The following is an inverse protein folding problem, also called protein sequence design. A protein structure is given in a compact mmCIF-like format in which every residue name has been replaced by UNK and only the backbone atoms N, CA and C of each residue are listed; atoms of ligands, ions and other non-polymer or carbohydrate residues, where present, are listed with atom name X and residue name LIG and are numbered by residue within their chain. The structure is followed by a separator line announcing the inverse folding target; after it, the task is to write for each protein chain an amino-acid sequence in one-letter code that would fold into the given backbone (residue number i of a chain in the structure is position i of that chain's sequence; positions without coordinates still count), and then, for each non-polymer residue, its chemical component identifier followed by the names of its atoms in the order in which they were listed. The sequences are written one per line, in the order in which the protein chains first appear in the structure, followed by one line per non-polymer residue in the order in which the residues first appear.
data_IF_902042343458
#
_entry.id   IF_902042343458
#
_cell.length_a   1.000
_cell.length_b   1.000
_cell.length_c   1.000
_cell.angle_alpha   90.00
_cell.angle_beta   90.00
_cell.angle_gamma   90.00
#
_symmetry.space_group_name_H-M   'P 1'
#
loop_
_entity.id
_entity.type
_entity.pdbx_description
1 polymer ?
#
# COMPACT_ATOMS: atom_id res chain seq x y z
N UNK A 1 15.33 28.67 -35.65
CA UNK A 1 14.90 28.04 -35.21
C UNK A 1 13.69 29.18 -34.52
N UNK A 2 12.33 29.69 -35.15
CA UNK A 2 11.44 30.21 -34.97
C UNK A 2 11.15 30.39 -33.57
N UNK A 3 10.75 31.70 -33.07
CA UNK A 3 10.27 31.68 -31.46
C UNK A 3 8.79 32.31 -31.69
N UNK A 4 7.86 31.32 -30.82
CA UNK A 4 6.37 32.07 -30.41
C UNK A 4 6.01 33.75 -30.43
N UNK A 5 5.63 34.30 -30.70
CA UNK A 5 5.18 35.86 -30.78
C UNK A 5 4.32 35.24 -29.77
N UNK A 6 4.39 36.32 -28.59
CA UNK A 6 3.57 36.53 -27.59
C UNK A 6 2.07 36.09 -28.22
N UNK A 7 1.01 36.88 -29.00
CA UNK A 7 -0.41 36.41 -29.30
C UNK A 7 -0.33 34.57 -29.72
N UNK A 8 0.25 34.39 -30.33
CA UNK A 8 0.68 32.65 -30.84
C UNK A 8 0.61 31.67 -29.47
N UNK A 9 1.74 32.34 -28.79
CA UNK A 9 1.93 31.47 -27.48
C UNK A 9 0.40 31.34 -26.70
N UNK A 10 0.00 32.56 -26.68
CA UNK A 10 -1.32 32.78 -25.85
C UNK A 10 -2.57 32.03 -26.14
N UNK A 11 -2.53 31.62 -27.93
CA UNK A 11 -3.16 30.73 -28.14
C UNK A 11 -3.08 29.06 -28.41
N UNK A 12 -2.11 29.12 -28.27
CA UNK A 12 -1.43 27.26 -27.73
C UNK A 12 -1.69 27.40 -26.96
N UNK A 13 -2.10 28.16 -25.86
CA UNK A 13 -1.85 27.71 -24.42
C UNK A 13 -3.53 27.60 -24.38
N UNK A 14 -4.20 28.13 -24.92
CA UNK A 14 -5.73 27.78 -24.95
C UNK A 14 -6.02 26.70 -25.67
N UNK A 15 -5.63 26.20 -26.68
CA UNK A 15 -5.48 24.86 -27.11
C UNK A 15 -5.14 23.95 -26.66
N UNK A 16 -3.91 24.28 -26.16
CA UNK A 16 -3.26 22.97 -24.88
C UNK A 16 -4.10 22.94 -23.75
N UNK A 17 -5.43 23.62 -23.24
CA UNK A 17 -5.91 23.85 -22.27
C UNK A 17 -7.53 23.12 -22.92
N UNK A 18 -7.95 23.17 -24.15
CA UNK A 18 -9.42 22.90 -24.82
C UNK A 18 -8.57 21.15 -25.11
N UNK A 19 -7.67 20.83 -25.85
CA UNK A 19 -7.23 19.52 -25.85
C UNK A 19 -7.42 18.60 -24.42
N UNK A 20 -6.86 19.28 -23.76
CA UNK A 20 -6.16 18.48 -22.43
C UNK A 20 -5.32 17.99 -22.80
N UNK A 21 -4.12 18.47 -22.98
CA UNK A 21 -2.60 18.00 -23.09
C UNK A 21 -2.13 18.56 -21.96
N UNK A 22 -2.02 18.29 -20.73
CA UNK A 22 -0.95 18.76 -19.79
C UNK A 22 -1.89 19.25 -18.77
N UNK A 23 -1.40 19.74 -17.58
CA UNK A 23 -1.94 19.89 -16.23
C UNK A 23 -2.89 21.47 -16.41
N UNK A 24 -4.55 21.25 -17.06
CA UNK A 24 -5.11 22.41 -17.38
C UNK A 24 -5.42 23.19 -16.03
N UNK A 25 -4.89 23.22 -15.14
CA UNK A 25 -5.12 24.22 -13.56
C UNK A 25 -3.40 24.89 -14.08
N UNK A 26 -1.91 24.01 -14.01
CA UNK A 26 -1.41 25.14 -14.42
C UNK A 26 -0.98 26.00 -15.69
N UNK A 27 -1.83 25.44 -16.78
CA UNK A 27 -1.82 25.97 -17.86
C UNK A 27 -2.79 27.34 -17.57
N UNK A 28 -3.70 26.63 -17.37
CA UNK A 28 -5.14 28.34 -16.79
C UNK A 28 -4.09 29.34 -15.52
N UNK A 29 -3.43 28.82 -14.93
CA UNK A 29 -2.15 29.92 -14.09
C UNK A 29 -1.18 30.31 -14.92
N UNK A 30 -0.58 29.90 -15.70
CA UNK A 30 0.70 30.88 -16.63
C UNK A 30 -0.50 31.47 -17.59
N UNK A 31 -1.69 31.44 -17.94
CA UNK A 31 -2.34 32.42 -19.01
C UNK A 31 -2.54 33.10 -18.41
N UNK A 32 -3.50 33.42 -17.18
CA UNK A 32 -3.82 34.32 -16.22
C UNK A 32 -2.35 35.01 -15.58
N UNK A 33 -1.25 34.34 -15.74
CA UNK A 33 0.19 35.17 -14.98
C UNK A 33 0.88 36.28 -16.93
N UNK A 34 0.50 35.66 -17.95
CA UNK A 34 1.01 36.10 -18.83
C UNK A 34 -0.08 37.23 -19.27
N UNK A 35 -1.53 36.92 -19.39
CA UNK A 35 -2.36 38.41 -19.16
C UNK A 35 -2.39 39.34 -17.99
N UNK A 36 -1.89 39.12 -17.39
CA UNK A 36 -1.36 40.03 -16.60
C UNK A 36 -0.26 40.57 -16.43
N UNK A 37 0.62 40.78 -17.42
CA UNK A 37 2.11 41.22 -17.72
C UNK A 37 2.87 40.73 -16.79
N UNK A 38 2.94 39.96 -16.44
CA UNK A 38 3.75 39.27 -15.18
C UNK A 38 4.76 38.21 -15.55
N UNK A 39 5.97 38.46 -15.13
CA UNK A 39 7.28 37.50 -15.25
C UNK A 39 6.58 36.01 -14.85
N UNK A 40 7.30 35.28 -16.04
CA UNK A 40 6.76 33.69 -15.37
C UNK A 40 7.98 32.63 -14.81
N UNK A 41 7.48 32.52 -13.87
CA UNK A 41 8.19 31.28 -13.21
C UNK A 41 9.38 30.51 -13.95
N UNK A 42 10.39 30.54 -13.67
CA UNK A 42 11.73 29.47 -14.42
C UNK A 42 10.83 28.11 -14.44
N UNK A 43 10.04 27.63 -13.48
CA UNK A 43 9.64 26.28 -13.18
C UNK A 43 8.06 26.16 -14.73
N UNK A 44 7.70 27.56 -14.99
CA UNK A 44 6.11 27.99 -15.80
C UNK A 44 6.98 27.89 -17.19
N UNK A 45 7.77 28.68 -17.20
CA UNK A 45 8.44 28.59 -18.40
C UNK A 45 9.19 27.48 -19.08
N UNK A 46 10.00 27.06 -18.31
CA UNK A 46 10.90 25.43 -18.72
C UNK A 46 9.15 24.29 -19.24
N UNK A 47 8.09 24.41 -18.39
CA UNK A 47 7.28 23.37 -18.59
C UNK A 47 6.28 23.94 -19.87
N UNK A 48 6.25 25.36 -20.10
CA UNK A 48 5.44 26.01 -21.45
C UNK A 48 6.21 25.53 -22.72
N UNK A 49 7.83 25.98 -22.31
CA UNK A 49 8.61 25.68 -23.42
C UNK A 49 8.79 23.81 -23.49
N UNK A 50 8.74 22.87 -22.92
CA UNK A 50 8.48 21.46 -22.81
C UNK A 50 7.21 21.09 -23.65
N UNK A 51 6.36 22.43 -23.37
CA UNK A 51 4.67 21.64 -23.73
C UNK A 51 4.57 22.12 -25.36
N UNK A 52 5.38 23.23 -25.44
CA UNK A 52 5.02 23.93 -26.97
C UNK A 52 6.55 23.08 -28.24
N UNK A 53 7.21 22.82 -27.23
CA UNK A 53 8.40 22.27 -28.03
C UNK A 53 9.50 22.98 -28.89
N UNK A 54 9.11 24.61 -28.63
CA UNK A 54 9.73 26.06 -29.19
C UNK A 54 10.04 26.36 -27.77
N UNK A 55 11.18 27.80 -28.39
CA UNK A 55 11.68 28.73 -27.08
C UNK A 55 10.44 29.63 -27.94
N UNK A 56 9.63 30.63 -26.56
CA UNK A 56 9.15 31.95 -27.05
C UNK A 56 9.62 32.82 -25.69
N UNK A 57 9.39 33.91 -26.45
CA UNK A 57 10.01 35.37 -25.83
C UNK A 57 8.41 36.50 -25.22
N UNK A 58 8.68 36.69 -23.98
CA UNK A 58 7.80 37.67 -23.12
C UNK A 58 7.84 38.89 -23.45
N UNK A 59 9.02 39.34 -24.23
CA UNK A 59 9.12 41.14 -24.77
C UNK A 59 8.14 41.22 -25.76
N UNK A 60 7.35 42.08 -25.27
CA UNK A 60 6.47 42.68 -26.14
C UNK A 60 7.79 43.47 -27.37
N UNK A 61 7.67 43.62 -28.06
CA UNK A 61 8.16 44.72 -29.08
C UNK A 61 7.39 45.63 -29.20
N UNK A 62 7.62 46.75 -28.25
CA UNK A 62 6.71 48.02 -28.28
C UNK A 62 6.88 49.06 -29.68
N UNK A 63 5.66 48.87 -30.24
CA UNK A 63 5.63 49.26 -31.97
C UNK A 63 5.36 50.97 -31.45
N UNK A 64 6.29 51.30 -32.15
CA UNK A 64 6.98 52.61 -32.45
C UNK A 64 5.46 53.99 -32.32
N UNK A 65 5.37 54.59 -31.29
CA UNK A 65 5.11 56.13 -31.78
C UNK A 65 6.41 57.25 -31.91
N UNK A 66 6.16 57.10 -33.28
CA UNK A 66 6.03 58.60 -33.37
C UNK A 66 7.86 58.67 -34.03
N UNK A 67 7.85 58.70 -35.36
CA UNK A 67 9.50 58.68 -35.79
C UNK A 67 9.69 60.56 -36.17
N UNK A 68 10.94 60.68 -35.88
CA UNK A 68 11.29 62.28 -35.82
C UNK A 68 12.43 62.43 -35.06
N UNK A 69 11.93 62.72 -34.00
CA UNK A 69 13.22 63.39 -32.26
C UNK A 69 13.35 62.16 -31.76
N UNK A 70 12.97 61.75 -31.13
CA UNK A 70 14.02 60.38 -30.73
C UNK A 70 14.77 60.15 -31.59
N UNK A 71 14.84 59.62 -32.38
CA UNK A 71 15.78 59.37 -33.15
C UNK A 71 17.14 60.08 -33.52
N UNK A 72 17.19 61.16 -33.45
CA UNK A 72 17.96 62.49 -33.37
C UNK A 72 18.81 62.58 -31.67
N UNK A 73 17.89 62.56 -30.55
CA UNK A 73 18.08 62.88 -29.05
C UNK A 73 19.20 61.15 -28.70
N UNK A 74 18.45 59.68 -29.56
CA UNK A 74 18.86 58.86 -29.27
C UNK A 74 20.53 58.49 -30.22
N UNK A 75 20.78 59.15 -31.27
CA UNK A 75 21.52 59.41 -31.81
C UNK A 75 22.71 60.32 -30.95
N UNK A 76 22.39 61.81 -30.13
CA UNK A 76 23.28 62.54 -29.35
C UNK A 76 23.47 61.60 -28.11
N UNK A 77 23.05 60.90 -27.47
CA UNK A 77 23.19 60.08 -26.46
C UNK A 77 24.45 58.77 -26.67
N UNK A 78 24.53 58.24 -28.08
CA UNK A 78 25.19 57.40 -28.39
C UNK A 78 26.80 58.27 -28.94
N UNK A 79 26.54 59.65 -29.15
CA UNK A 79 27.74 60.32 -29.68
C UNK A 79 28.44 60.63 -27.88
N UNK A 80 27.58 60.28 -26.84
CA UNK A 80 27.89 61.38 -25.76
C UNK A 80 29.00 59.97 -25.15
N UNK A 81 28.23 58.57 -25.10
CA UNK A 81 28.75 57.15 -24.96
C UNK A 81 30.01 57.14 -25.77
N UNK A 82 29.90 57.37 -26.89
CA UNK A 82 30.87 56.54 -28.01
C UNK A 82 32.49 57.89 -27.35
N UNK A 83 32.47 58.91 -26.92
CA UNK A 83 33.28 59.76 -26.16
C UNK A 83 33.33 60.61 -27.94
N UNK A 84 32.64 60.50 -28.84
CA UNK A 84 33.07 60.91 -30.21
C UNK A 84 32.87 62.52 -30.32
N UNK A 85 32.87 63.27 -29.62
CA UNK A 85 33.20 64.52 -29.60
C UNK A 85 33.27 65.14 -28.10
N UNK A 86 33.34 67.06 -28.17
CA UNK A 86 32.82 67.37 -26.83
C UNK A 86 31.89 67.15 -26.06
N UNK A 87 32.12 66.33 -25.22
CA UNK A 87 31.04 66.14 -24.21
C UNK A 87 30.15 67.50 -23.27
N UNK A 88 31.15 68.53 -23.13
CA UNK A 88 29.86 69.36 -22.61
C UNK A 88 29.03 69.80 -23.69
N UNK A 89 29.72 70.94 -24.99
CA UNK A 89 28.88 70.34 -25.99
C UNK A 89 27.96 69.81 -26.35
N UNK A 90 28.34 68.48 -26.91
CA UNK A 90 26.90 67.41 -26.83
C UNK A 90 25.63 67.33 -25.70
N UNK A 91 26.54 67.70 -24.71
CA UNK A 91 25.22 67.81 -23.08
C UNK A 91 24.69 68.81 -23.48
N UNK A 92 24.84 69.99 -23.82
CA UNK A 92 24.28 71.51 -24.16
C UNK A 92 23.55 71.42 -24.98
N UNK A 93 23.76 70.77 -26.24
CA UNK A 93 22.98 70.48 -27.78
C UNK A 93 21.78 69.49 -26.94
N UNK A 94 21.48 68.39 -26.53
CA UNK A 94 21.20 67.35 -26.18
C UNK A 94 19.91 68.37 -25.08
N UNK A 95 20.15 68.83 -24.18
CA UNK A 95 19.39 69.84 -23.23
C UNK A 95 19.36 71.14 -23.85
N UNK A 96 19.37 71.43 -25.06
CA UNK A 96 18.71 72.46 -25.68
C UNK A 96 17.25 72.45 -26.87
N UNK A 97 17.59 70.59 -27.08
CA UNK A 97 16.93 69.75 -28.00
C UNK A 97 15.74 69.35 -27.31
N UNK A 98 15.98 69.18 -26.50
CA UNK A 98 15.03 68.58 -25.24
C UNK A 98 14.05 69.96 -24.22
N UNK A 99 14.67 71.17 -24.65
CA UNK A 99 13.57 72.09 -24.15
C UNK A 99 13.18 72.32 -25.21
N UNK A 100 12.97 71.99 -26.81
CA UNK A 100 12.27 72.34 -27.52
C UNK A 100 12.83 74.09 -27.99
N UNK A 101 14.29 74.06 -27.69
CA UNK A 101 14.71 75.76 -28.33
C UNK A 101 15.75 75.85 -29.23
N UNK A 102 15.58 76.63 -30.37
CA UNK A 102 16.38 76.36 -31.19
C UNK A 102 18.36 76.71 -31.05
N UNK A 103 18.74 75.57 -31.69
CA UNK A 103 20.45 75.49 -31.43
C UNK A 103 20.79 76.60 -32.72
N UNK A 104 22.22 76.79 -31.69
CA UNK A 104 23.37 77.80 -32.73
C UNK A 104 23.51 77.53 -33.98
N UNK A 105 24.01 78.14 -34.80
CA UNK A 105 24.23 77.55 -36.32
C UNK A 105 25.66 76.91 -36.30
N UNK A 106 26.30 77.12 -35.60
CA UNK A 106 28.03 76.50 -35.03
C UNK A 106 27.34 74.62 -34.28
N UNK A 107 26.38 74.80 -33.49
CA UNK A 107 25.90 73.65 -32.98
C UNK A 107 25.41 72.65 -33.99
N UNK A 108 24.37 73.15 -35.06
CA UNK A 108 23.69 72.68 -36.01
C UNK A 108 24.84 71.98 -36.57
N UNK A 109 25.76 72.86 -37.12
CA UNK A 109 26.73 72.16 -38.14
C UNK A 109 27.39 71.76 -37.30
N UNK A 110 28.22 71.33 -36.18
CA UNK A 110 28.65 70.86 -35.01
C UNK A 110 28.21 68.99 -35.10
N UNK A 111 26.76 69.44 -34.99
CA UNK A 111 25.89 67.80 -34.85
C UNK A 111 26.04 67.11 -36.19
N UNK A 112 26.00 67.89 -36.77
CA UNK A 112 25.45 67.50 -38.29
C UNK A 112 27.01 66.95 -39.00
N UNK A 113 27.86 67.51 -38.53
CA UNK A 113 29.58 66.80 -38.85
C UNK A 113 29.70 65.60 -38.42
N UNK A 114 29.57 65.98 -36.86
CA UNK A 114 29.43 64.08 -36.12
C UNK A 114 28.80 63.39 -36.41
N UNK A 115 27.40 63.27 -36.42
CA UNK A 115 26.26 61.84 -37.02
C UNK A 115 27.42 61.77 -38.62
N UNK A 116 27.50 62.27 -39.36
CA UNK A 116 27.80 62.35 -40.88
C UNK A 116 29.34 61.32 -40.32
N UNK A 117 30.08 61.97 -39.19
CA UNK A 117 31.52 60.81 -39.36
C UNK A 117 31.36 59.76 -38.60
N UNK A 118 30.15 59.45 -38.02
CA UNK A 118 30.30 58.24 -36.52
C UNK A 118 29.41 57.38 -37.94
N UNK A 119 28.11 57.81 -38.29
CA UNK A 119 26.94 57.23 -38.54
C UNK A 119 26.51 57.05 -40.17
N UNK A 120 26.96 57.56 -40.98
CA UNK A 120 27.08 57.05 -42.38
C UNK A 120 25.80 57.67 -43.16
N UNK A 121 25.33 58.62 -42.50
CA UNK A 121 24.28 59.78 -43.65
C UNK A 121 23.13 59.42 -42.93
N UNK A 122 22.32 60.39 -42.35
CA UNK A 122 20.75 60.13 -42.20
C UNK A 122 20.54 61.81 -42.87
N UNK A 123 19.24 62.42 -42.69
CA UNK A 123 18.76 63.22 -43.17
C UNK A 123 19.18 64.83 -42.61
N UNK A 124 19.34 66.02 -43.54
CA UNK A 124 19.79 67.34 -43.20
C UNK A 124 18.82 68.61 -42.63
N UNK A 125 19.38 68.63 -41.50
CA UNK A 125 18.67 70.15 -40.64
C UNK A 125 18.35 71.23 -41.45
N UNK A 126 17.74 71.35 -42.86
CA UNK A 126 17.50 72.71 -43.47
C UNK A 126 15.94 73.06 -43.47
N UNK A 127 15.65 72.98 -42.22
CA UNK A 127 14.53 74.41 -41.82
C UNK A 127 14.31 74.65 -40.58
N UNK A 128 14.66 76.64 -40.40
CA UNK A 128 14.48 77.04 -39.48
C UNK A 128 14.59 78.27 -39.35
N UNK A 129 14.27 79.96 -40.21
CA UNK A 129 15.00 80.44 -40.22
C UNK A 129 14.83 81.68 -39.29
N UNK A 130 15.46 82.51 -38.30
CA UNK A 130 15.76 84.06 -38.69
C UNK A 130 16.37 84.49 -37.56
N UNK A 131 17.51 85.59 -38.17
CA UNK A 131 18.15 85.67 -37.26
C UNK A 131 17.74 87.81 -37.10
N UNK A 132 18.16 88.19 -36.19
CA UNK A 132 18.55 89.80 -36.41
C UNK A 132 20.36 90.33 -35.38
N UNK A 133 20.46 90.82 -36.22
CA UNK A 133 22.08 91.29 -35.18
C UNK A 133 21.98 92.38 -34.73
N UNK A 134 22.35 92.99 -33.94
CA UNK A 134 22.80 94.73 -33.53
C UNK A 134 24.17 95.16 -33.69
N UNK A 135 24.46 96.13 -33.82
CA UNK A 135 25.40 96.89 -34.83
C UNK A 135 26.43 97.35 -33.69
N UNK A 136 27.52 98.05 -34.10
CA UNK A 136 28.15 98.75 -33.69
C UNK A 136 28.17 99.98 -34.29
N UNK A 137 28.80 100.97 -33.36
CA UNK A 137 29.28 101.70 -33.98
C UNK A 137 28.99 103.64 -33.18
N UNK A 138 30.16 104.32 -32.48
CA UNK A 138 29.92 105.61 -32.81
C UNK A 138 31.37 106.53 -32.30
N UNK A 139 31.73 106.96 -33.21
CA UNK A 139 33.28 107.77 -33.13
C UNK A 139 32.60 109.02 -34.03
N UNK A 140 33.17 110.32 -33.16
CA UNK A 140 33.01 111.81 -33.64
C UNK A 140 33.82 112.39 -33.26
N UNK A 141 34.52 113.48 -34.45
CA UNK A 141 35.32 113.97 -34.92
C UNK A 141 35.12 115.60 -34.45
N UNK A 142 35.32 116.38 -34.07
CA UNK A 142 35.43 117.80 -34.33
C UNK A 142 36.53 119.13 -34.40
N UNK A 143 35.81 119.59 -35.76
CA UNK A 143 36.97 120.66 -36.40
C UNK A 143 36.54 122.16 -36.15
N UNK A 144 37.39 122.63 -36.69
CA UNK A 144 37.33 124.61 -36.73
C UNK A 144 37.79 125.18 -35.12
N UNK A 145 38.69 126.33 -34.94
CA UNK A 145 38.41 127.54 -36.78
C UNK A 145 39.40 128.72 -36.75
N UNK A 146 39.55 129.59 -37.71
CA UNK A 146 40.33 130.54 -37.99
C UNK A 146 40.77 131.80 -37.09
N UNK A 147 41.51 132.76 -37.29
CA UNK A 147 42.12 133.62 -38.46
C UNK A 147 43.37 134.05 -38.12
N UNK A 148 43.87 135.33 -39.13
CA UNK A 148 44.94 135.55 -39.23
C UNK A 148 44.37 137.05 -40.04
N UNK A 149 44.66 138.30 -39.16
CA UNK A 149 45.19 139.91 -40.29
C UNK A 149 46.36 140.83 -39.35
N UNK A 150 46.57 141.87 -39.88
CA UNK A 150 46.36 142.29 -41.47
C UNK A 150 47.72 143.53 -41.41
N UNK A 151 48.09 143.76 -42.12
CA UNK A 151 49.29 145.09 -42.93
C UNK A 151 48.41 146.72 -42.82
N UNK A 152 48.61 147.23 -42.21
CA UNK A 152 49.11 148.56 -42.79
C UNK A 152 47.99 150.02 -42.50
N UNK A 153 48.21 151.06 -42.17
CA UNK A 153 48.08 151.84 -42.44
C UNK A 153 48.39 153.39 -41.73
N UNK A 154 49.50 154.50 -41.74
CA UNK A 154 49.76 155.42 -41.07
C UNK A 154 49.08 156.36 -41.40
N UNK A 155 48.69 156.98 -39.99
CA UNK A 155 47.52 158.45 -40.25
C UNK A 155 48.55 159.70 -40.61
N UNK A 156 48.11 160.42 -41.53
CA UNK A 156 48.67 161.87 -42.06
C UNK A 156 48.24 162.91 -40.79
N UNK A 157 49.36 163.23 -40.40
CA UNK A 157 49.17 164.68 -39.49
C UNK A 157 50.18 164.98 -38.79
N UNK A 158 51.39 165.01 -39.62
CA UNK A 158 53.12 166.06 -39.34
C UNK A 158 52.72 166.83 -39.66
N UNK A 159 53.14 167.82 -38.82
CA UNK A 159 53.35 169.12 -38.82
C UNK A 159 54.69 169.47 -38.27
N UNK A 160 55.63 170.24 -38.84
CA UNK A 160 57.40 170.27 -38.14
C UNK A 160 56.63 171.38 -37.67
N UNK A 161 57.51 171.43 -35.97
CA UNK A 161 57.30 173.02 -35.28
C UNK A 161 58.84 172.73 -35.32
N UNK A 162 59.20 174.24 -35.04
CA UNK A 162 60.72 174.73 -35.45
C UNK A 162 61.66 174.61 -34.32
N UNK A 163 63.17 173.80 -34.42
CA UNK A 163 63.88 173.80 -33.18
C UNK A 163 64.29 174.74 -32.37
N UNK A 164 64.26 174.41 -31.20
CA UNK A 164 65.36 175.52 -30.23
C UNK A 164 66.38 174.42 -29.91
N UNK A 165 67.48 174.14 -29.73
CA UNK A 165 68.43 173.39 -29.84
C UNK A 165 69.41 173.57 -28.40
N UNK A 166 69.42 172.65 -27.68
CA UNK A 166 70.70 172.32 -26.81
C UNK A 166 70.31 172.51 -25.72
N UNK A 167 68.61 172.37 -24.75
CA UNK A 167 68.35 171.52 -23.56
C UNK A 167 67.66 170.62 -23.41
N UNK A 168 67.32 169.91 -24.86
CA UNK A 168 66.96 168.38 -24.40
C UNK A 168 67.53 167.27 -24.96
N UNK A 169 68.53 167.88 -25.42
CA UNK A 169 69.60 166.86 -25.88
C UNK A 169 69.99 166.57 -24.94
N UNK A 170 70.44 166.84 -23.67
CA UNK A 170 70.56 165.67 -22.32
C UNK A 170 69.60 165.45 -21.78
N UNK A 171 68.13 165.28 -22.00
CA UNK A 171 66.95 164.86 -21.06
C UNK A 171 66.96 163.36 -22.22
N UNK A 172 67.23 163.71 -23.69
CA UNK A 172 66.69 162.63 -24.28
C UNK A 172 68.08 161.63 -23.74
N UNK A 173 69.75 162.04 -23.54
CA UNK A 173 70.75 161.09 -23.57
C UNK A 173 70.26 160.31 -21.97
N UNK A 174 69.76 161.05 -20.84
CA UNK A 174 69.73 160.65 -20.03
C UNK A 174 68.54 159.41 -19.89
N UNK A 175 67.13 159.67 -21.04
CA UNK A 175 66.31 159.05 -21.15
C UNK A 175 66.83 157.61 -21.96
N UNK A 176 67.71 157.62 -22.71
CA UNK A 176 68.03 156.37 -23.78
C UNK A 176 68.93 155.89 -22.23
N UNK A 177 69.45 156.28 -21.33
CA UNK A 177 70.11 155.30 -20.33
C UNK A 177 69.12 154.79 -19.46
N UNK A 178 68.43 155.32 -19.01
CA UNK A 178 67.33 154.50 -18.41
C UNK A 178 66.26 153.69 -18.88
N UNK A 179 66.29 154.05 -20.35
CA UNK A 179 65.53 152.90 -20.94
C UNK A 179 66.65 151.67 -21.75
N UNK A 180 68.06 151.75 -21.61
CA UNK A 180 68.69 150.68 -21.66
C UNK A 180 69.01 150.20 -19.84
N UNK A 181 69.68 150.53 -19.03
CA UNK A 181 68.60 149.75 -17.44
C UNK A 181 67.53 149.44 -17.98
N UNK A 182 66.46 149.71 -18.49
CA UNK A 182 65.25 149.39 -18.36
C UNK A 182 65.44 147.64 -19.07
N UNK A 183 66.08 148.17 -20.58
CA UNK A 183 65.70 146.68 -21.43
C UNK A 183 67.08 145.96 -20.52
N UNK A 184 68.13 146.28 -19.46
CA UNK A 184 68.86 145.19 -19.30
C UNK A 184 67.81 144.40 -17.89
N UNK A 185 67.05 145.45 -17.23
CA UNK A 185 66.24 144.76 -16.33
C UNK A 185 64.95 143.55 -16.56
N UNK A 186 64.55 143.78 -17.67
CA UNK A 186 64.13 143.45 -18.76
C UNK A 186 64.31 141.98 -19.27
N UNK A 187 65.63 142.11 -19.60
CA UNK A 187 66.37 140.71 -20.07
C UNK A 187 66.80 140.13 -18.96
N UNK A 188 66.96 140.09 -17.79
CA UNK A 188 67.47 139.60 -16.14
C UNK A 188 65.90 139.12 -16.26
N UNK A 189 64.91 139.94 -15.84
CA UNK A 189 63.04 138.84 -15.96
C UNK A 189 63.01 137.99 -17.01
N UNK A 190 63.24 138.30 -17.89
CA UNK A 190 63.20 136.99 -18.92
C UNK A 190 64.05 136.15 -18.94
N UNK A 191 65.19 136.19 -18.74
CA UNK A 191 65.97 135.03 -18.07
C UNK A 191 65.42 134.77 -16.81
N UNK A 192 64.75 135.12 -15.76
CA UNK A 192 64.42 134.42 -14.70
C UNK A 192 62.53 133.89 -15.00
N UNK A 193 61.97 134.27 -15.86
CA UNK A 193 60.97 133.59 -16.74
C UNK A 193 61.52 132.45 -17.08
N UNK A 194 62.51 132.44 -18.24
CA UNK A 194 62.77 131.29 -18.90
C UNK A 194 63.64 130.18 -17.94
N UNK A 195 63.82 130.59 -16.54
CA UNK A 195 64.46 129.46 -15.53
C UNK A 195 63.12 128.89 -14.70
N UNK A 196 62.36 129.92 -14.63
CA UNK A 196 60.77 129.32 -14.07
C UNK A 196 59.95 128.19 -15.26
N UNK A 197 60.08 128.75 -16.64
CA UNK A 197 59.19 127.51 -17.74
C UNK A 197 60.09 126.30 -17.54
N UNK A 198 61.29 126.37 -17.12
CA UNK A 198 62.27 124.71 -17.35
C UNK A 198 61.81 124.23 -16.26
N UNK A 199 61.69 125.14 -14.95
CA UNK A 199 61.48 124.48 -13.59
C UNK A 199 60.13 123.92 -13.75
N UNK A 200 59.27 124.14 -14.44
CA UNK A 200 57.96 123.90 -14.68
C UNK A 200 57.56 122.96 -15.47
N UNK A 201 57.98 122.80 -16.54
CA UNK A 201 58.56 122.04 -17.46
C UNK A 201 58.93 120.44 -16.39
N UNK A 202 59.99 120.44 -15.89
CA UNK A 202 60.02 119.20 -15.40
C UNK A 202 59.60 118.58 -14.53
N UNK A 203 58.65 119.83 -13.37
CA UNK A 203 57.27 119.51 -12.53
C UNK A 203 56.51 118.92 -13.67
N UNK A 204 56.37 119.22 -14.80
CA UNK A 204 55.36 118.71 -15.84
C UNK A 204 55.65 117.07 -16.21
N UNK A 205 56.73 116.94 -16.14
CA UNK A 205 57.56 115.76 -16.23
C UNK A 205 57.41 114.98 -15.57
N UNK A 206 57.66 115.19 -14.27
CA UNK A 206 58.07 114.42 -13.04
C UNK A 206 56.44 114.02 -13.07
N UNK A 207 55.46 115.06 -12.89
CA UNK A 207 53.89 114.74 -12.46
C UNK A 207 53.59 114.00 -13.43
N UNK A 208 53.87 113.57 -14.68
CA UNK A 208 53.13 112.83 -16.32
C UNK A 208 53.81 111.38 -15.61
N UNK A 209 55.51 110.78 -14.77
CA UNK A 209 55.71 109.89 -14.66
C UNK A 209 55.17 109.55 -13.55
N UNK A 210 54.73 109.98 -12.36
CA UNK A 210 54.36 109.78 -11.20
C UNK A 210 52.74 109.20 -11.74
N UNK A 211 51.76 110.35 -12.33
CA UNK A 211 50.18 109.79 -13.28
C UNK A 211 50.39 108.70 -13.83
N UNK A 212 51.74 108.28 -14.27
CA UNK A 212 51.99 106.96 -14.63
C UNK A 212 51.99 105.49 -13.76
N UNK A 213 53.12 106.13 -13.42
CA UNK A 213 53.03 105.09 -12.27
C UNK A 213 51.76 104.72 -10.92
N UNK A 214 51.48 105.71 -10.88
CA UNK A 214 49.85 105.81 -10.26
C UNK A 214 48.65 104.79 -11.00
N UNK A 215 48.76 105.27 -12.50
CA UNK A 215 47.36 103.87 -13.13
C UNK A 215 48.50 102.54 -13.47
N UNK A 216 49.40 102.52 -13.61
CA UNK A 216 49.53 101.64 -13.88
C UNK A 216 49.87 100.44 -12.03
N UNK A 217 49.70 100.82 -11.01
CA UNK A 217 49.59 100.11 -9.68
C UNK A 217 48.23 99.94 -9.40
N UNK A 218 47.49 101.30 -9.71
CA UNK A 218 46.08 101.15 -9.94
C UNK A 218 45.88 99.64 -10.59
N UNK A 219 45.89 99.78 -11.78
CA UNK A 219 45.81 98.69 -12.93
C UNK A 219 46.09 97.29 -12.08
N UNK A 220 47.42 97.10 -11.47
CA UNK A 220 47.44 96.05 -11.06
C UNK A 220 47.08 95.52 -9.50
N UNK A 221 46.50 96.43 -8.80
CA UNK A 221 45.81 96.15 -7.81
C UNK A 221 44.47 95.78 -8.27
N UNK A 222 44.03 96.48 -9.35
CA UNK A 222 42.80 96.00 -9.48
C UNK A 222 42.12 94.84 -10.43
N UNK A 223 43.68 94.27 -10.83
CA UNK A 223 43.27 92.25 -11.29
C UNK A 223 43.81 91.95 -10.19
N UNK A 224 44.72 91.99 -9.56
CA UNK A 224 44.78 91.08 -8.53
C UNK A 224 43.52 91.04 -7.33
N UNK A 225 42.46 92.25 -6.93
CA UNK A 225 41.23 92.20 -6.28
C UNK A 225 40.73 91.42 -7.18
N UNK A 226 40.67 91.77 -8.48
CA UNK A 226 39.48 90.49 -9.39
C UNK A 226 39.73 88.94 -8.98
N UNK A 227 41.32 89.00 -9.23
CA UNK A 227 41.47 87.18 -8.98
C UNK A 227 41.46 86.95 -7.73
N UNK A 228 41.23 87.78 -6.56
CA UNK A 228 40.55 87.21 -5.42
C UNK A 228 39.61 87.34 -5.25
N UNK A 229 38.72 88.19 -6.13
CA UNK A 229 37.17 87.96 -6.07
C UNK A 229 36.55 86.45 -6.77
N UNK A 230 37.07 86.34 -7.61
CA UNK A 230 37.54 84.86 -8.39
C UNK A 230 37.55 83.77 -7.25
N UNK A 231 38.58 84.06 -6.47
CA UNK A 231 39.05 82.72 -5.43
C UNK A 231 38.45 83.06 -4.44
N UNK A 232 37.93 83.78 -3.83
CA UNK A 232 36.20 83.52 -2.85
C UNK A 232 35.46 83.04 -3.08
N UNK A 233 34.77 83.88 -4.63
CA UNK A 233 33.74 83.19 -5.05
C UNK A 233 33.53 81.78 -5.17
N UNK A 234 34.44 81.17 -6.02
CA UNK A 234 34.65 80.06 -5.84
C UNK A 234 35.18 79.05 -4.85
N UNK A 235 35.79 79.45 -3.23
CA UNK A 235 35.57 79.03 -2.30
C UNK A 235 33.82 79.09 -1.81
N UNK A 236 33.05 80.41 -1.84
CA UNK A 236 32.03 80.10 -1.19
C UNK A 236 31.22 79.07 -1.82
N UNK A 237 30.51 78.80 -2.67
CA UNK A 237 30.46 77.78 -3.53
C UNK A 237 30.85 76.21 -3.34
N UNK A 238 32.13 76.10 -3.07
CA UNK A 238 32.51 75.08 -2.61
C UNK A 238 32.15 74.62 -0.74
N UNK A 239 32.09 75.67 -0.16
CA UNK A 239 32.17 75.95 1.35
C UNK A 239 30.11 75.74 0.96
N UNK A 240 29.46 76.53 0.60
CA UNK A 240 27.76 76.04 0.32
C UNK A 240 27.74 74.56 -0.35
N UNK A 241 28.43 73.70 -1.31
CA UNK A 241 28.63 72.27 -1.30
C UNK A 241 28.25 71.08 -0.49
N UNK A 242 30.06 71.69 0.31
CA UNK A 242 30.10 71.10 1.89
C UNK A 242 28.88 70.93 2.59
N UNK A 243 28.78 72.12 2.81
CA UNK A 243 27.28 72.58 3.44
C UNK A 243 25.85 71.68 3.29
N UNK A 244 25.83 71.32 2.03
CA UNK A 244 24.56 70.74 1.36
C UNK A 244 24.63 69.29 1.78
N UNK A 245 26.41 68.75 1.59
CA UNK A 245 26.23 67.19 1.63
C UNK A 245 26.71 67.18 2.99
N UNK A 246 26.52 67.72 3.89
CA UNK A 246 26.62 67.49 5.46
C UNK A 246 25.49 67.56 6.02
N UNK A 247 24.41 67.99 5.19
CA UNK A 247 22.76 67.59 5.43
C UNK A 247 22.19 66.50 5.45
N UNK A 248 22.68 66.22 3.77
CA UNK A 248 22.72 64.78 2.99
C UNK A 248 22.98 63.71 4.03
N UNK A 249 24.02 63.99 3.95
CA UNK A 249 24.97 62.96 5.04
C UNK A 249 23.58 62.84 6.51
N UNK A 250 22.98 63.92 7.12
CA UNK A 250 22.83 63.59 8.41
C UNK A 250 21.32 63.21 8.25
N UNK A 251 20.26 63.35 7.07
CA UNK A 251 19.72 62.80 6.34
C UNK A 251 19.68 61.35 6.45
N UNK A 252 20.46 60.83 5.69
CA UNK A 252 21.07 59.24 5.49
C UNK A 252 21.66 59.08 6.86
N UNK A 253 21.84 59.13 7.60
CA UNK A 253 21.89 58.65 8.56
C UNK A 253 21.21 58.38 9.86
N UNK A 254 20.16 59.61 9.58
CA UNK A 254 18.47 59.52 10.00
C UNK A 254 17.80 58.16 9.24
N UNK A 255 17.72 57.79 8.52
CA UNK A 255 17.27 56.79 7.77
C UNK A 255 18.16 55.60 7.91
N UNK A 256 19.45 55.52 8.13
CA UNK A 256 20.00 54.38 7.97
C UNK A 256 19.87 53.97 9.56
N UNK A 257 19.28 54.87 10.73
CA UNK A 257 19.44 54.41 12.08
C UNK A 257 17.91 53.40 12.24
N UNK A 258 17.07 54.64 11.49
CA UNK A 258 15.40 54.08 11.30
C UNK A 258 15.51 52.37 10.50
N UNK A 259 16.32 52.10 9.80
CA UNK A 259 16.45 50.92 9.12
C UNK A 259 17.22 49.67 9.87
N UNK A 260 17.84 50.12 10.44
CA UNK A 260 18.70 49.47 11.32
C UNK A 260 17.96 48.47 12.69
N UNK A 261 17.04 49.97 13.27
CA UNK A 261 15.72 49.55 14.13
C UNK A 261 14.69 48.61 13.66
N UNK A 262 14.63 48.57 12.87
CA UNK A 262 13.42 47.93 11.86
C UNK A 262 13.79 46.69 11.67
N UNK A 263 15.03 46.39 10.79
CA UNK A 263 16.09 45.05 11.44
C UNK A 263 16.22 44.71 12.01
N UNK A 264 16.13 45.14 13.24
CA UNK A 264 17.02 44.72 15.03
C UNK A 264 15.32 44.00 15.53
N UNK A 265 14.23 44.68 14.97
CA UNK A 265 12.67 44.47 15.70
C UNK A 265 12.36 43.27 14.54
N UNK A 266 12.51 42.79 13.61
CA UNK A 266 12.13 41.82 12.52
C UNK A 266 13.02 40.54 13.12
N UNK A 267 14.32 40.72 13.30
CA UNK A 267 15.71 39.99 13.86
C UNK A 267 15.05 39.19 15.28
N UNK A 268 14.45 39.92 15.86
CA UNK A 268 13.75 39.50 17.29
C UNK A 268 12.49 38.80 17.13
N UNK A 269 11.51 39.16 16.25
CA UNK A 269 10.58 38.24 16.02
C UNK A 269 10.55 37.17 15.16
N UNK A 270 11.83 37.23 14.57
CA UNK A 270 11.95 36.13 13.67
C UNK A 270 12.87 34.64 14.59
N UNK A 271 13.56 35.12 15.37
CA UNK A 271 14.33 34.36 16.57
C UNK A 271 13.16 34.15 17.39
N UNK A 272 12.04 34.72 17.91
CA UNK A 272 11.04 33.98 18.61
C UNK A 272 9.95 32.83 17.95
N UNK A 273 9.69 33.00 16.68
CA UNK A 273 9.37 32.07 15.89
C UNK A 273 9.69 31.26 15.44
N UNK A 274 10.92 31.79 15.25
CA UNK A 274 11.93 30.07 15.07
C UNK A 274 12.11 29.22 16.40
N UNK A 275 12.06 29.50 17.63
CA UNK A 275 12.10 29.30 18.72
C UNK A 275 10.81 28.24 18.99
N UNK A 276 9.52 29.12 18.33
CA UNK A 276 7.94 28.72 19.05
C UNK A 276 8.14 27.48 18.13
N UNK A 277 8.51 27.68 16.98
CA UNK A 277 8.14 26.53 15.71
C UNK A 277 9.75 25.52 15.97
N UNK A 278 10.63 25.22 17.16
CA UNK A 278 11.00 24.24 17.28
C UNK A 278 10.59 23.61 18.25
N UNK A 279 9.75 24.18 19.22
CA UNK A 279 9.19 23.60 20.43
C UNK A 279 7.98 23.05 20.05
N UNK A 280 7.29 23.32 18.88
CA UNK A 280 6.47 22.64 18.19
C UNK A 280 6.57 21.56 17.16
N UNK A 281 7.74 21.10 17.02
CA UNK A 281 8.48 20.48 16.14
C UNK A 281 8.86 19.40 16.74
N UNK A 282 9.18 19.76 17.96
CA UNK A 282 9.55 18.84 19.33
C UNK A 282 8.36 18.09 19.83
N UNK A 283 7.65 18.48 20.46
CA UNK A 283 6.21 18.27 20.76
C UNK A 283 5.47 17.65 19.41
N UNK A 284 5.49 17.47 18.06
CA UNK A 284 5.00 16.67 17.55
C UNK A 284 5.97 15.48 16.95
N UNK A 285 7.00 15.50 17.45
CA UNK A 285 8.51 14.36 17.60
C UNK A 285 8.13 13.65 18.53
N UNK A 286 7.40 13.86 19.68
CA UNK A 286 7.11 13.35 20.89
C UNK A 286 5.92 12.66 20.84
N UNK A 287 4.98 13.29 20.63
CA UNK A 287 3.62 12.21 20.11
C UNK A 287 3.66 11.80 19.21
N UNK A 288 4.70 11.91 17.72
CA UNK A 288 4.61 11.02 17.06
C UNK A 288 5.40 9.30 18.01
N UNK A 289 6.02 9.29 18.71
CA UNK A 289 7.16 8.77 19.68
C UNK A 289 5.86 7.57 20.02
N UNK A 290 5.31 8.89 20.96
CA UNK A 290 4.32 7.60 21.55
C UNK A 290 3.09 6.96 20.87
N UNK A 291 3.08 7.19 19.63
CA UNK A 291 1.98 6.82 18.95
C UNK A 291 2.21 5.57 17.64
N UNK A 292 3.63 5.28 17.66
CA UNK A 292 4.38 4.13 17.30
C UNK A 292 4.73 3.60 18.18
N UNK A 293 4.73 4.07 19.80
CA UNK A 293 4.84 2.82 20.73
C UNK A 293 3.34 2.35 21.27
N UNK A 294 2.67 3.20 21.26
CA UNK A 294 1.25 2.30 20.41
C UNK A 294 0.82 1.30 19.65
N UNK A 295 1.38 1.75 18.59
CA UNK A 295 1.22 0.85 17.28
C UNK A 295 1.92 0.00 17.69
N UNK A 296 2.95 -0.49 17.84
CA UNK A 296 4.16 -1.27 18.06
C UNK A 296 3.42 -2.21 18.91
N UNK A 297 2.77 -1.86 20.05
CA UNK A 297 2.10 -2.50 21.10
C UNK A 297 0.51 -3.46 20.59
N UNK A 298 -0.16 -2.86 19.98
CA UNK A 298 -1.33 -3.29 19.42
C UNK A 298 -0.95 -4.52 18.25
N UNK A 299 0.04 -4.05 17.13
CA UNK A 299 0.73 -5.49 16.41
C UNK A 299 1.12 -6.53 17.17
N UNK A 300 1.89 -6.17 18.37
CA UNK A 300 1.94 -7.48 19.50
C UNK A 300 1.09 -8.29 19.75
N UNK A 301 -0.25 -7.20 20.61
CA UNK A 301 -1.30 -8.07 20.77
C UNK A 301 -2.05 -8.80 19.50
N UNK A 302 -2.38 -8.10 18.39
CA UNK A 302 -2.94 -8.86 17.24
C UNK A 302 -2.01 -9.82 16.69
N UNK A 303 -0.60 -9.79 16.56
CA UNK A 303 -0.24 -11.26 16.65
C UNK A 303 -0.61 -12.12 17.29
N UNK A 304 -0.51 -11.95 18.83
CA UNK A 304 -0.60 -12.67 19.72
C UNK A 304 -2.08 -13.54 20.23
N UNK A 305 -3.26 -12.93 19.70
CA UNK A 305 -4.57 -13.15 19.52
C UNK A 305 -4.32 -13.65 17.91
N UNK A 306 -3.83 -13.69 16.55
CA UNK A 306 -3.96 -14.15 15.54
C UNK A 306 -2.93 -15.74 15.99
N UNK A 307 -2.02 -15.70 16.62
CA UNK A 307 -1.22 -17.12 17.12
C UNK A 307 -2.05 -17.73 17.73
N UNK A 308 -3.00 -17.01 18.71
CA UNK A 308 -3.99 -17.76 19.94
C UNK A 308 -5.26 -18.58 18.95
N UNK A 309 -5.55 -17.66 18.08
CA UNK A 309 -6.79 -18.29 17.14
C UNK A 309 -6.27 -19.43 16.37
N UNK A 310 -4.88 -18.96 15.62
CA UNK A 310 -4.94 -20.60 14.85
C UNK A 310 -4.47 -21.47 16.04
N UNK A 311 -3.91 -21.37 16.82
CA UNK A 311 -4.24 -22.66 17.74
C UNK A 311 -5.09 -23.59 18.27
N UNK A 312 -6.36 -22.73 18.47
CA UNK A 312 -7.42 -23.16 18.94
C UNK A 312 -8.02 -23.61 17.60
N UNK A 313 -8.14 -22.97 16.28
CA UNK A 313 -8.50 -23.86 14.91
C UNK A 313 -7.67 -25.03 14.47
N UNK A 314 -6.34 -25.07 15.05
CA UNK A 314 -5.39 -26.71 14.92
C UNK A 314 -6.40 -27.52 16.18
N UNK A 315 -6.47 -27.17 17.58
CA UNK A 315 -6.83 -28.08 18.23
C UNK A 315 -8.62 -28.52 17.33
N UNK A 316 -9.21 -27.60 17.19
CA UNK A 316 -10.91 -27.99 16.78
C UNK A 316 -10.51 -28.83 15.58
N UNK A 317 -9.43 -28.91 14.33
CA UNK A 317 -9.40 -29.98 12.85
C UNK A 317 -8.83 -30.86 13.98
N UNK A 318 -7.81 -30.98 14.77
CA UNK A 318 -8.14 -32.21 15.44
C UNK A 318 -8.43 -33.30 16.29
N UNK A 319 -9.67 -32.28 17.02
CA UNK A 319 -10.83 -33.02 17.72
C UNK A 319 -11.75 -33.52 16.35
N UNK A 320 -11.90 -32.54 14.96
CA UNK A 320 -13.26 -33.37 14.45
C UNK A 320 -12.51 -34.41 13.44
N UNK A 321 -11.04 -34.42 13.40
CA UNK A 321 -10.66 -35.89 12.99
C UNK A 321 -11.04 -37.20 13.17
N UNK A 322 -10.75 -36.52 14.77
CA UNK A 322 -11.04 -37.76 15.83
C UNK A 322 -12.24 -38.23 16.34
N UNK A 323 -12.91 -37.21 15.89
CA UNK A 323 -14.79 -37.48 16.33
C UNK A 323 -15.16 -38.30 14.17
N UNK A 324 -14.40 -37.99 13.12
CA UNK A 324 -14.88 -38.59 12.33
C UNK A 324 -14.19 -40.32 12.49
N UNK A 325 -12.77 -40.29 13.39
CA UNK A 325 -12.13 -41.69 13.40
C UNK A 325 -13.25 -42.29 14.06
N UNK A 326 -13.65 -41.96 15.16
CA UNK A 326 -14.67 -42.94 16.52
C UNK A 326 -16.12 -43.19 15.67
N UNK A 327 -16.77 -42.16 14.57
CA UNK A 327 -17.94 -42.27 14.26
C UNK A 327 -17.63 -43.27 13.04
N UNK A 328 -16.46 -43.54 12.61
CA UNK A 328 -16.38 -44.58 11.49
C UNK A 328 -16.33 -45.66 12.13
N UNK A 329 -15.60 -45.85 13.25
CA UNK A 329 -15.25 -47.04 14.85
C UNK A 329 -16.76 -47.39 14.74
N UNK A 330 -17.90 -46.50 15.54
CA UNK A 330 -19.27 -46.52 15.95
C UNK A 330 -19.96 -46.88 14.47
N UNK A 331 -20.08 -47.27 13.74
CA UNK A 331 -20.40 -47.18 11.84
C UNK A 331 -20.11 -48.60 12.13
N UNK A 332 -18.87 -49.18 11.47
CA UNK A 332 -18.39 -50.72 11.91
C UNK A 332 -18.68 -51.80 12.95
N UNK A 333 -18.88 -51.30 13.98
CA UNK A 333 -19.59 -51.45 15.38
C UNK A 333 -21.33 -52.07 15.53
N UNK A 334 -21.43 -50.72 14.26
CA UNK A 334 -23.22 -50.88 14.59
C UNK A 334 -23.86 -52.13 13.38
N UNK A 335 -22.62 -52.60 12.25
CA UNK A 335 -22.74 -53.06 11.19
C UNK A 335 -22.26 -54.42 12.05
N UNK A 336 -21.26 -54.60 13.04
CA UNK A 336 -21.29 -56.04 13.54
C UNK A 336 -22.55 -56.45 14.58
N UNK A 337 -22.75 -55.57 15.05
CA UNK A 337 -24.05 -55.41 15.94
C UNK A 337 -25.25 -56.17 15.29
N UNK A 338 -25.62 -55.63 14.32
CA UNK A 338 -26.58 -55.99 13.21
C UNK A 338 -26.49 -57.76 12.67
N UNK A 339 -24.83 -57.95 12.05
CA UNK A 339 -24.56 -59.21 11.46
C UNK A 339 -24.70 -59.89 13.22
N UNK A 340 -24.74 -59.89 14.30
CA UNK A 340 -24.32 -61.06 15.57
C UNK A 340 -26.11 -61.11 15.43
N UNK A 341 -26.86 -59.51 15.21
CA UNK A 341 -27.95 -59.88 15.82
C UNK A 341 -28.75 -60.86 14.77
N UNK A 342 -28.34 -60.87 13.51
CA UNK A 342 -29.15 -61.35 12.40
C UNK A 342 -28.73 -63.24 12.86
N UNK A 343 -27.58 -63.40 12.82
CA UNK A 343 -26.86 -64.56 13.83
C UNK A 343 -27.75 -65.26 14.95
N UNK A 344 -27.85 -64.97 15.84
CA UNK A 344 -28.99 -64.97 16.84
C UNK A 344 -30.11 -65.03 16.86
N UNK A 345 -30.35 -64.08 16.30
CA UNK A 345 -32.38 -64.55 15.61
C UNK A 345 -32.09 -65.87 14.51
N UNK A 346 -31.29 -66.26 13.83
CA UNK A 346 -31.45 -67.83 13.13
C UNK A 346 -30.56 -68.68 14.45
N UNK A 347 -29.99 -68.56 15.10
CA UNK A 347 -29.73 -69.53 16.39
C UNK A 347 -30.96 -70.23 17.38
N UNK A 348 -31.37 -68.75 17.54
CA UNK A 348 -33.06 -68.57 18.19
C UNK A 348 -33.77 -69.81 17.08
N UNK A 349 -34.28 -69.54 15.99
CA UNK A 349 -34.89 -70.27 15.16
C UNK A 349 -34.80 -71.83 15.07
N UNK A 350 -33.02 -72.07 15.16
CA UNK A 350 -32.83 -73.64 15.37
C UNK A 350 -32.78 -73.82 16.27
N UNK A 351 -32.51 -73.46 17.78
CA UNK A 351 -33.05 -73.92 19.08
C UNK A 351 -34.50 -74.17 19.50
N UNK A 352 -35.07 -73.22 18.61
CA UNK A 352 -36.23 -73.93 18.77
C UNK A 352 -37.02 -74.75 17.77
N UNK A 353 -36.82 -75.18 16.86
CA UNK A 353 -36.69 -76.66 16.09
C UNK A 353 -35.69 -77.16 17.09
N UNK A 354 -34.92 -77.54 17.88
CA UNK A 354 -34.30 -78.45 18.73
C UNK A 354 -35.33 -78.79 19.53
N UNK A 355 -35.89 -77.57 20.32
CA UNK A 355 -36.88 -77.98 21.11
C UNK A 355 -38.22 -78.55 20.61
N UNK A 356 -38.74 -78.06 19.52
CA UNK A 356 -39.70 -78.93 19.28
C UNK A 356 -39.47 -80.41 18.99
N UNK A 357 -38.16 -80.25 18.44
CA UNK A 357 -37.36 -82.04 17.95
C UNK A 357 -37.09 -82.88 19.44
N UNK A 358 -36.85 -82.30 21.14
CA UNK A 358 -36.45 -82.52 22.04
C UNK A 358 -38.18 -83.05 22.47
N UNK A 359 -39.16 -82.19 22.77
CA UNK A 359 -40.49 -82.79 22.61
C UNK A 359 -41.18 -83.77 22.41
N UNK A 360 -40.82 -84.09 20.74
CA UNK A 360 -40.79 -85.27 20.28
C UNK A 360 -40.61 -85.86 20.69
N UNK A 361 -39.23 -86.18 21.06
CA UNK A 361 -38.00 -87.26 21.43
C UNK A 361 -38.49 -87.78 23.01
N UNK A 362 -39.24 -87.12 24.05
CA UNK A 362 -39.74 -87.06 25.10
C UNK A 362 -40.96 -88.07 24.78
N UNK A 363 -41.96 -87.50 23.70
CA UNK A 363 -42.99 -88.07 23.97
C UNK A 363 -43.03 -89.57 22.83
N UNK A 364 -42.46 -89.88 21.59
CA UNK A 364 -41.51 -91.01 21.36
C UNK A 364 -40.88 -91.86 22.58
N UNK A 365 -40.33 -91.78 23.41
CA UNK A 365 -39.36 -92.37 24.89
C UNK A 365 -40.76 -92.47 25.60
N UNK A 366 -41.70 -91.75 26.04
CA UNK A 366 -42.93 -92.21 26.78
C UNK A 366 -43.81 -93.19 26.15
N UNK A 367 -43.75 -93.37 24.98
CA UNK A 367 -44.23 -94.74 24.23
C UNK A 367 -43.57 -95.46 24.27
N UNK A 368 -41.96 -95.84 24.19
CA UNK A 368 -41.37 -96.48 23.94
C UNK A 368 -41.09 -96.79 25.42
N UNK A 369 -41.47 -96.98 26.72
CA UNK A 369 -41.57 -96.61 28.09
C UNK A 369 -42.90 -98.25 27.90
N UNK A 370 -44.06 -97.18 27.85
CA UNK A 370 -45.18 -97.85 27.41
C UNK A 370 -45.04 -99.69 26.91
N UNK A 371 -44.62 -99.92 25.71
CA UNK A 371 -43.95 -100.91 24.84
C UNK A 371 -43.43 -101.78 26.03
N UNK A 372 -42.42 -101.29 26.40
CA UNK A 372 -41.21 -101.88 27.12
C UNK A 372 -42.05 -102.38 28.63
N UNK A 373 -42.88 -101.69 29.14
CA UNK A 373 -43.96 -102.21 30.40
C UNK A 373 -45.06 -103.14 29.94
N UNK A 374 -45.19 -103.39 28.63
CA UNK A 374 -46.49 -103.95 28.11
C UNK A 374 -45.34 -105.91 27.54
N UNK A 375 -44.44 -105.44 27.07
CA UNK A 375 -43.64 -106.58 26.70
C UNK A 375 -42.81 -107.25 28.17
N UNK A 376 -42.59 -106.41 29.29
CA UNK A 376 -42.35 -106.86 30.91
C UNK A 376 -43.61 -107.68 31.07
N UNK A 377 -45.02 -106.92 30.82
CA UNK A 377 -45.95 -107.72 31.55
C UNK A 377 -46.25 -109.01 30.42
N UNK A 378 -45.90 -109.22 29.13
CA UNK A 378 -46.32 -110.13 28.27
C UNK A 378 -45.06 -111.10 28.50
N UNK A 379 -43.94 -110.72 28.87
CA UNK A 379 -42.56 -111.86 29.48
C UNK A 379 -42.77 -112.54 30.76
N UNK A 380 -43.64 -111.91 31.97
CA UNK A 380 -43.90 -112.32 32.86
C UNK A 380 -45.49 -113.16 33.16
N UNK A 381 -45.75 -112.85 31.86
CA UNK A 381 -46.84 -114.00 31.57
C UNK A 381 -46.52 -115.47 31.36
N UNK A 382 -45.06 -115.15 30.04
CA UNK A 382 -45.02 -115.91 29.22
C UNK A 382 -43.87 -116.77 30.17
N UNK A 383 -43.77 -116.31 31.85
CA UNK A 383 -42.64 -116.96 32.43
C UNK A 383 -43.47 -117.82 33.28
N UNK A 384 -44.90 -117.53 33.89
CA UNK A 384 -46.10 -118.27 34.55
C UNK A 384 -46.36 -119.44 33.50
N UNK A 385 -46.67 -119.30 32.29
CA UNK A 385 -47.04 -120.33 31.18
C UNK A 385 -46.09 -121.27 31.47
N UNK A 386 -44.94 -120.90 31.04
CA UNK A 386 -43.71 -121.91 31.22
C UNK A 386 -43.43 -122.60 32.84
N UNK A 387 -43.47 -122.20 34.14
CA UNK A 387 -43.96 -122.87 35.23
C UNK A 387 -45.18 -123.66 35.52
N UNK A 388 -46.12 -122.88 34.37
CA UNK A 388 -47.17 -124.36 34.98
C UNK A 388 -47.44 -125.59 33.51
N UNK A 389 -46.52 -125.36 32.83
CA UNK A 389 -46.10 -125.91 31.89
C UNK A 389 -45.32 -127.10 32.46
N UNK A 390 -43.96 -126.55 32.94
CA UNK A 390 -42.98 -127.85 33.90
C UNK A 390 -43.74 -128.56 34.99
N UNK A 391 -44.45 -128.05 35.77
CA UNK A 391 -45.71 -128.33 36.76
C UNK A 391 -46.30 -129.60 36.52
N UNK A 392 -47.27 -129.19 34.97
CA UNK A 392 -47.86 -130.06 34.25
C UNK A 392 -46.96 -131.15 33.44
N UNK A 393 -45.78 -131.37 33.04
CA UNK A 393 -44.55 -131.65 33.05
C UNK A 393 -44.73 -133.01 34.00
N UNK A 394 -44.41 -132.61 34.99
CA UNK A 394 -44.04 -133.29 36.50
C UNK A 394 -45.04 -133.86 37.04
N UNK A 395 -46.65 -133.74 36.08
CA UNK A 395 -47.48 -134.38 36.53
C UNK A 395 -47.94 -135.72 36.40
N UNK A 396 -47.58 -135.21 34.83
CA UNK A 396 -47.58 -136.42 33.84
C UNK A 396 -46.65 -137.17 33.73
N UNK A 397 -45.07 -137.01 34.22
CA UNK A 397 -44.00 -138.21 34.74
C UNK A 397 -44.57 -138.69 35.90
N UNK A 398 -45.11 -138.02 37.10
CA UNK A 398 -45.83 -139.08 37.92
C UNK A 398 -47.33 -140.07 37.07
N UNK A 399 -47.86 -139.36 36.73
CA UNK A 399 -48.96 -140.30 35.67
C UNK A 399 -48.35 -141.65 35.02
N UNK A 400 -46.90 -141.78 34.51
CA UNK A 400 -46.53 -142.43 33.87
C UNK A 400 -45.44 -143.65 34.65
N UNK A 401 -45.42 -143.14 35.85
CA UNK A 401 -45.00 -144.02 37.12
C UNK A 401 -45.50 -145.11 37.57
N UNK A 402 -46.71 -144.35 37.73
CA UNK A 402 -48.14 -145.40 38.18
C UNK A 402 -48.51 -145.85 37.22
N UNK A 403 -48.46 -145.59 35.96
CA UNK A 403 -49.12 -146.65 34.78
C UNK A 403 -47.91 -147.75 34.63
N UNK A 404 -46.88 -147.50 34.75
CA UNK A 404 -45.45 -148.46 34.81
C UNK A 404 -45.72 -149.70 35.74
N UNK A 405 -46.05 -148.82 37.08
CA UNK A 405 -46.50 -149.93 38.35
C UNK A 405 -47.47 -150.93 38.01
N UNK A 406 -48.89 -150.72 37.53
CA UNK A 406 -49.77 -151.26 37.11
C UNK A 406 -50.16 -152.10 36.23
N UNK A 407 -48.54 -152.02 34.93
CA UNK A 407 -47.81 -153.16 33.74
C UNK A 407 -47.42 -153.85 34.91
N UNK A 408 -46.87 -154.10 35.96
CA UNK A 408 -46.22 -155.21 36.84
C UNK A 408 -47.19 -155.65 37.63
N UNK A 409 -48.11 -155.34 38.39
CA UNK A 409 -48.95 -155.92 38.41
C UNK A 409 -49.99 -157.06 37.73
N UNK A 410 -50.30 -157.16 36.34
CA UNK A 410 -50.81 -157.10 35.59
C UNK A 410 -49.86 -158.65 34.85
N UNK A 411 -49.11 -158.25 34.90
CA UNK A 411 -47.68 -159.33 34.30
C UNK A 411 -47.90 -160.64 35.56
N UNK A 412 -47.85 -159.87 36.88
CA UNK A 412 -47.91 -161.15 37.88
C UNK A 412 -48.96 -162.14 37.93
N UNK A 413 -50.35 -161.61 37.80
CA UNK A 413 -51.67 -162.05 38.32
C UNK A 413 -51.50 -163.27 36.18
N UNK A 414 -51.29 -162.69 35.48
CA UNK A 414 -50.95 -163.95 34.43
C UNK A 414 -50.03 -164.96 35.20
N UNK A 415 -49.33 -164.80 35.32
CA UNK A 415 -48.17 -165.99 35.49
C UNK A 415 -48.86 -166.77 36.22
N UNK A 416 -50.14 -166.38 37.66
CA UNK A 416 -50.47 -167.25 38.58
C UNK A 416 -51.87 -167.81 37.46
N UNK A 417 -52.56 -167.23 36.63
CA UNK A 417 -53.18 -167.95 36.05
C UNK A 417 -52.69 -169.42 34.88
N UNK A 418 -51.70 -168.96 34.76
CA UNK A 418 -51.32 -170.50 34.21
C UNK A 418 -51.08 -171.23 34.69
N UNK A 419 -50.56 -171.60 36.42
CA UNK A 419 -50.39 -172.47 37.03
C UNK A 419 -51.55 -172.96 37.29
N UNK A 420 -52.79 -172.32 37.39
CA UNK A 420 -53.82 -172.66 37.81
C UNK A 420 -54.45 -173.59 36.68
N UNK A 421 -54.34 -172.97 35.05
CA UNK A 421 -54.69 -173.54 33.75
C UNK A 421 -54.20 -175.11 34.09
N UNK A 422 -52.85 -175.20 34.11
CA UNK A 422 -51.40 -176.71 34.88
C UNK A 422 -52.33 -177.33 35.46
N UNK A 423 -52.64 -177.16 36.53
CA UNK A 423 -53.11 -177.95 37.70
C UNK A 423 -54.87 -178.52 37.28
N UNK A 424 -55.60 -177.98 36.23
CA UNK A 424 -56.72 -178.49 36.12
C UNK A 424 -56.26 -179.61 34.59
N UNK A 425 -56.02 -179.64 34.20
CA UNK A 425 -55.36 -180.73 32.93
C UNK A 425 -55.01 -181.79 33.87
N UNK A 426 -54.34 -181.78 34.62
CA UNK A 426 -53.45 -183.09 35.33
C UNK A 426 -55.02 -183.29 36.34
N UNK A 427 -55.91 -182.84 36.49
CA UNK A 427 -57.19 -183.71 37.30
C UNK A 427 -58.07 -184.39 36.23
N UNK A 428 -58.31 -183.83 35.37
CA UNK A 428 -59.34 -184.31 33.76
C UNK A 428 -58.73 -185.76 33.60
N UNK A 429 -57.65 -185.89 33.37
CA UNK A 429 -57.14 -186.80 33.07
C UNK A 429 -56.95 -188.40 34.11
N UNK A 430 -56.88 -187.59 35.46
CA UNK A 430 -56.93 -188.81 36.41
C UNK A 430 -58.71 -189.12 36.82
N UNK A 431 -59.54 -188.64 36.27
CA UNK A 431 -61.08 -189.02 36.42
C UNK A 431 -61.53 -189.68 34.76
N UNK A 432 -60.87 -189.40 33.82
CA UNK A 432 -60.77 -190.42 32.63
C UNK A 432 -60.36 -191.72 32.88
N UNK A 433 -59.23 -191.77 33.86
CA UNK A 433 -58.64 -193.23 33.90
C UNK A 433 -59.34 -194.36 34.76
N UNK A 434 -60.34 -193.69 35.89
CA UNK A 434 -60.56 -194.11 36.53
C UNK A 434 -62.49 -194.86 36.11
N UNK A 435 -62.81 -194.32 35.39
CA UNK A 435 -64.09 -194.47 34.52
C UNK A 435 -63.81 -195.53 34.00
N UNK A 436 -62.41 -195.81 33.01
CA UNK A 436 -62.49 -196.80 32.24
C UNK A 436 -62.22 -198.59 32.96
N UNK A 437 -61.49 -198.05 34.10
CA UNK A 437 -61.62 -199.39 35.09
C UNK A 437 -62.82 -199.78 35.90
N UNK A 438 -63.40 -199.19 35.66
CA UNK A 438 -65.68 -199.32 35.59
C UNK A 438 -65.81 -199.69 34.78
N UNK A 439 -65.79 -199.61 33.90
CA UNK A 439 -66.22 -200.33 32.52
C UNK A 439 -66.12 -201.58 32.19
N UNK A 440 -64.79 -201.57 32.43
CA UNK A 440 -63.83 -203.26 32.33
C UNK A 440 -64.89 -204.33 33.47
N UNK A 441 -64.59 -203.85 34.17
CA UNK A 441 -65.49 -204.75 35.12
C UNK A 441 -66.65 -205.38 35.64
N UNK A 442 -67.40 -204.08 34.51
CA UNK A 442 -69.02 -204.64 34.04
C UNK A 442 -68.85 -205.60 33.25
N UNK A 443 -68.30 -205.59 31.83
CA UNK A 443 -68.38 -206.38 31.15
C UNK A 443 -67.76 -207.93 31.28
N UNK A 444 -67.02 -208.26 32.34
CA UNK A 444 -67.20 -209.63 32.47
C UNK A 444 -68.39 -209.93 33.55
N UNK A 445 -69.55 -209.15 33.60
CA UNK A 445 -70.51 -209.93 34.39
C UNK A 445 -71.07 -210.64 33.16
N UNK A 446 -71.54 -210.09 31.87
CA UNK A 446 -72.28 -210.50 31.37
C UNK A 446 -71.91 -211.94 30.32
N UNK A 447 -70.60 -212.11 29.97
CA UNK A 447 -70.29 -213.13 28.93
C UNK A 447 -70.49 -214.61 29.78
N UNK A 448 -70.30 -214.57 30.74
CA UNK A 448 -70.74 -215.97 31.45
C UNK A 448 -71.69 -216.42 31.43
N UNK A 449 -72.78 -215.72 31.86
CA UNK A 449 -74.34 -215.42 31.72
C UNK A 449 -74.56 -216.01 30.53
N UNK A 450 -74.25 -216.01 29.40
CA UNK A 450 -74.63 -216.26 28.58
C UNK A 450 -74.47 -217.84 27.69
N UNK A 451 -73.44 -218.19 27.86
CA UNK A 451 -73.17 -219.83 27.21
C UNK A 451 -73.61 -220.78 27.80
N UNK A 452 -74.22 -220.93 28.75
CA UNK A 452 -74.93 -222.28 29.32
C UNK A 452 -76.24 -222.41 29.73
N UNK A 453 -76.76 -221.61 29.44
CA UNK A 453 -78.25 -221.39 29.36
C UNK A 453 -79.36 -221.96 27.79
N UNK A 454 -78.04 -222.58 26.64
CA UNK A 454 -78.96 -222.89 25.36
C UNK A 454 -78.50 -224.41 25.02
N UNK A 455 -77.76 -225.44 25.45
CA UNK A 455 -78.05 -226.96 25.20
C UNK A 455 -77.38 -227.90 26.38
N UNK A 456 -78.57 -228.09 26.90
CA UNK A 456 -78.86 -230.07 27.29
C UNK A 456 -80.05 -229.95 28.45
N UNK A 457 -80.88 -231.34 28.01
CA UNK A 457 -81.80 -231.40 28.76
C UNK A 457 -81.67 -232.23 30.21
N UNK A 458 -82.94 -232.44 30.79
CA UNK A 458 -83.02 -233.16 32.12
C UNK A 458 -83.12 -232.96 33.49
N UNK A 459 -84.07 -233.07 34.61
CA UNK A 459 -84.16 -233.44 35.53
C UNK A 459 -83.88 -232.39 36.99
N UNK A 460 -84.82 -232.20 37.67
CA UNK A 460 -85.49 -232.65 38.98
C UNK A 460 -85.01 -231.48 40.29
N UNK A 461 -85.54 -230.83 40.54
CA UNK A 461 -85.54 -230.98 42.12
C UNK A 461 -85.12 -229.77 43.12
N UNK A 462 -85.96 -229.24 44.05
CA UNK A 462 -86.21 -228.24 45.57
C UNK A 462 -85.01 -228.19 45.91
N UNK A 463 -84.29 -227.56 46.49
CA UNK A 463 -85.15 -226.63 47.66
C UNK A 463 -84.23 -225.43 48.47
N UNK A 464 -84.79 -224.19 48.95
CA UNK A 464 -84.44 -223.09 49.95
C UNK A 464 -83.22 -222.26 49.87
N UNK A 465 -83.52 -221.31 50.76
CA UNK A 465 -83.69 -220.16 51.47
C UNK A 465 -83.22 -218.87 52.05
N UNK A 466 -84.14 -217.71 52.48
CA UNK A 466 -83.95 -216.79 53.07
C UNK A 466 -82.68 -215.66 52.88
N UNK A 467 -82.54 -214.61 53.31
CA UNK A 467 -83.31 -213.64 53.91
C UNK A 467 -83.12 -211.70 54.09
N UNK A 468 -83.37 -210.99 54.71
CA UNK A 468 -83.48 -209.36 55.47
C UNK A 468 -82.47 -208.68 54.69
N UNK A 469 -82.92 -207.23 54.70
CA UNK A 469 -83.06 -206.10 55.65
C UNK A 469 -81.99 -205.33 56.64
N UNK A 470 -82.39 -204.48 57.53
CA UNK A 470 -83.01 -203.07 56.78
C UNK A 470 -82.48 -201.70 57.51
N UNK A 471 -83.03 -200.70 56.63
CA UNK A 471 -83.25 -199.21 57.20
C UNK A 471 -82.29 -198.10 57.82
N UNK A 472 -82.10 -196.93 57.46
CA UNK A 472 -82.53 -195.35 57.94
C UNK A 472 -80.98 -194.95 57.78
N UNK A 473 -80.76 -193.60 57.95
CA UNK A 473 -82.01 -192.17 58.68
C UNK A 473 -81.25 -190.97 58.33
N UNK A 474 -82.05 -189.79 57.93
CA UNK A 474 -82.00 -188.34 58.56
C UNK A 474 -80.56 -187.39 58.00
N UNK A 475 -80.89 -185.98 57.97
CA UNK A 475 -79.99 -184.99 58.43
C UNK A 475 -80.60 -184.17 56.85
N UNK A 476 -79.84 -182.75 57.26
CA UNK A 476 -80.44 -181.38 56.79
C UNK A 476 -79.60 -180.02 56.66
N UNK A 477 -80.04 -179.29 55.50
CA UNK A 477 -79.27 -178.21 55.07
C UNK A 477 -78.15 -178.09 54.25
#
# INVERSE_FOLDING_TARGET
MQQLNLPETIDEIKFLIETSDGDTGRLAHILETINNGRTLYQSDKNYLEEKLGVPFSLEEEEVEEKPGEKTILSSIEKLIETGAGDQMRLKHIHDTIAKDRPLYRSDQQYLNEKLRSEFGGLETFEEISKIPQEDQGLEQKIEEKTQPKGRGAMPKGWKPIEASPEIEIKELKDKIKTEEEKIIEEEAIAKEIALQKTKLTDLIQKRKSVEKQVSFEQSSLESKIAEEYQKISSQTKLAEQISQQRKDLEMVDKERTKTVEKIEKEKTLLKKDLIARKEQLLQARNEQETLENQVQKEQKNLESMAKAQKLKLEEQAKLAQKIKEEKIQLEGVKEEYEAISKEAKQEKSELDKVKKLKKLIETKEKSLIKSQKQRQKISESISKDKELLAQKMKEESKRMSDQKNLSKQLKKESTDYEKLKQKREKLDQRLKDQNKKIKEKKAKIEKQIQEKTKKLKEVKQKTSARSTKPKSSKISK
#
